data_IF_862697098063
#
_entry.id   IF_862697098063
#
_cell.length_a   1.000
_cell.length_b   1.000
_cell.length_c   1.000
_cell.angle_alpha   90.00
_cell.angle_beta   90.00
_cell.angle_gamma   90.00
#
_symmetry.space_group_name_H-M   'P 1'
#
loop_
_entity.id
_entity.type
_entity.pdbx_description
1 polymer ?
#
# COMPACT_ATOMS: atom_id res chain seq x y z
N UNK A 1 39.27 31.48 -43.67
CA UNK A 1 37.42 31.60 -43.68
C UNK A 1 36.94 30.94 -43.57
N UNK A 2 36.66 29.98 -42.59
CA UNK A 2 35.91 28.50 -42.09
C UNK A 2 35.52 28.16 -41.44
N UNK A 3 35.57 29.37 -40.08
CA UNK A 3 35.28 29.25 -38.88
C UNK A 3 33.36 29.95 -38.72
N UNK A 4 33.17 30.78 -39.37
CA UNK A 4 31.89 31.98 -39.53
C UNK A 4 30.63 31.03 -39.65
N UNK A 5 31.03 29.89 -40.83
CA UNK A 5 29.93 29.27 -40.93
C UNK A 5 29.13 28.72 -40.34
N UNK A 6 30.01 28.31 -39.54
CA UNK A 6 29.94 26.72 -38.99
C UNK A 6 28.89 27.47 -37.06
N UNK A 7 29.31 28.62 -37.25
CA UNK A 7 28.96 29.01 -35.87
C UNK A 7 27.23 29.19 -35.99
N UNK A 8 27.03 29.90 -37.44
CA UNK A 8 26.12 30.45 -38.04
C UNK A 8 25.39 29.62 -37.90
N UNK A 9 25.42 28.38 -38.52
CA UNK A 9 24.44 27.44 -38.65
C UNK A 9 23.88 26.35 -37.64
N UNK A 10 24.89 26.39 -36.16
CA UNK A 10 24.40 26.04 -34.82
C UNK A 10 23.63 27.26 -34.29
N UNK A 11 23.53 28.60 -34.66
CA UNK A 11 22.72 29.45 -34.18
C UNK A 11 20.77 28.91 -34.58
N UNK A 12 21.38 28.95 -35.94
CA UNK A 12 20.06 28.51 -36.73
C UNK A 12 19.34 27.22 -36.36
N UNK A 13 20.02 26.11 -36.64
CA UNK A 13 19.77 25.09 -35.32
C UNK A 13 18.99 25.32 -33.90
N UNK A 14 19.85 26.13 -33.37
CA UNK A 14 19.50 26.32 -32.24
C UNK A 14 18.42 26.94 -31.96
N UNK A 15 17.65 28.44 -32.54
CA UNK A 15 16.62 28.57 -32.93
C UNK A 15 15.78 28.09 -33.47
N UNK A 16 15.63 26.77 -34.33
CA UNK A 16 14.66 26.09 -34.53
C UNK A 16 14.06 24.85 -33.61
N UNK A 17 15.19 24.55 -32.56
CA UNK A 17 15.02 23.28 -31.43
C UNK A 17 14.22 24.44 -30.76
N UNK A 18 13.89 25.76 -30.85
CA UNK A 18 13.52 26.32 -29.67
C UNK A 18 12.41 26.91 -29.70
N UNK A 19 11.73 27.04 -30.96
CA UNK A 19 10.68 27.66 -32.03
C UNK A 19 9.94 25.93 -31.68
N UNK A 20 10.45 24.81 -32.29
CA UNK A 20 9.59 24.15 -31.82
C UNK A 20 9.53 23.15 -30.95
N UNK A 21 10.10 23.63 -29.54
CA UNK A 21 9.30 23.73 -28.46
C UNK A 21 8.76 24.15 -27.60
N UNK A 22 8.44 25.57 -28.38
CA UNK A 22 7.33 26.72 -28.10
C UNK A 22 6.20 26.50 -28.92
N UNK A 23 5.77 25.81 -29.90
CA UNK A 23 5.16 25.02 -30.18
C UNK A 23 4.18 23.94 -29.89
N UNK A 24 5.05 22.71 -29.26
CA UNK A 24 4.59 21.50 -28.57
C UNK A 24 3.42 21.98 -27.45
N UNK A 25 2.75 21.71 -27.30
CA UNK A 25 1.80 22.51 -26.11
C UNK A 25 2.32 21.75 -24.80
N UNK A 26 2.38 22.86 -23.63
CA UNK A 26 2.91 22.55 -22.62
C UNK A 26 1.95 21.43 -21.83
N UNK A 27 2.79 20.64 -21.49
CA UNK A 27 2.32 19.46 -20.83
C UNK A 27 1.59 20.39 -19.58
N UNK A 28 0.36 20.49 -19.26
CA UNK A 28 -0.24 21.15 -17.78
C UNK A 28 0.34 20.71 -16.86
N UNK A 29 1.54 20.80 -15.80
CA UNK A 29 1.79 20.41 -14.85
C UNK A 29 0.16 19.89 -13.89
N UNK A 30 0.29 18.47 -13.60
CA UNK A 30 -1.62 18.79 -12.85
C UNK A 30 -1.27 18.74 -11.65
N UNK A 31 -1.30 19.68 -11.02
CA UNK A 31 -1.73 20.14 -9.54
C UNK A 31 -2.04 19.30 -9.09
N UNK A 32 -1.62 18.08 -8.49
CA UNK A 32 -2.33 16.94 -7.54
C UNK A 32 -2.78 17.21 -5.87
N UNK A 33 -2.01 18.83 -5.77
CA UNK A 33 -3.02 19.14 -4.57
C UNK A 33 -4.24 19.81 -4.66
N UNK A 34 -4.38 18.88 -4.82
CA UNK A 34 -6.38 19.36 -4.16
C UNK A 34 -5.97 18.83 -2.43
N UNK A 35 -5.73 19.66 -1.88
CA UNK A 35 -5.95 19.66 -0.21
C UNK A 35 -7.56 19.48 0.17
N UNK A 36 -7.85 18.50 -0.19
CA UNK A 36 -9.17 18.63 0.19
C UNK A 36 -9.55 19.17 1.68
N UNK A 37 -10.07 19.78 2.24
CA UNK A 37 -10.83 19.99 3.33
C UNK A 37 -11.12 18.76 4.44
N UNK A 38 -11.45 17.65 3.76
CA UNK A 38 -11.87 16.05 4.25
C UNK A 38 -11.00 15.31 4.42
N UNK A 39 -9.58 15.71 4.34
CA UNK A 39 -8.47 15.13 4.81
C UNK A 39 -7.91 15.08 6.36
N UNK A 40 -8.54 16.27 7.20
CA UNK A 40 -8.22 16.41 8.44
C UNK A 40 -9.73 15.82 9.25
N UNK A 41 -10.81 15.74 8.57
CA UNK A 41 -12.02 14.79 8.90
C UNK A 41 -11.59 13.66 9.17
N UNK A 42 -11.59 12.52 8.41
CA UNK A 42 -10.91 11.36 8.18
C UNK A 42 -9.34 10.91 8.54
N UNK A 43 -9.06 10.99 9.74
CA UNK A 43 -7.72 10.58 10.42
C UNK A 43 -8.17 9.70 11.43
N UNK A 44 -6.74 9.93 12.20
CA UNK A 44 -6.50 9.34 13.65
C UNK A 44 -6.59 10.70 14.56
N UNK A 45 -7.25 10.87 15.21
CA UNK A 45 -7.80 12.45 15.69
C UNK A 45 -5.93 12.46 17.13
N UNK A 46 -5.35 11.41 18.00
CA UNK A 46 -5.00 11.55 19.22
C UNK A 46 -3.99 9.99 19.06
N UNK A 47 -2.89 10.14 19.33
CA UNK A 47 -2.20 9.12 19.33
C UNK A 47 -1.48 8.83 20.62
N UNK A 48 -1.64 8.03 21.48
CA UNK A 48 -1.03 8.14 23.06
C UNK A 48 -0.85 6.44 23.17
N UNK A 49 0.42 6.37 23.00
CA UNK A 49 1.13 4.95 23.55
C UNK A 49 1.56 5.13 25.39
N UNK A 50 1.78 3.77 25.76
CA UNK A 50 2.16 4.08 26.89
C UNK A 50 3.30 3.81 27.62
N UNK A 51 3.20 5.07 28.00
CA UNK A 51 4.49 5.90 28.98
C UNK A 51 5.51 5.21 30.14
N UNK A 52 4.81 4.42 30.43
CA UNK A 52 5.40 3.35 31.26
C UNK A 52 6.43 2.35 30.88
N UNK A 53 6.11 1.56 29.19
CA UNK A 53 6.80 0.94 28.31
C UNK A 53 8.47 1.51 28.01
N UNK A 54 9.13 0.62 27.77
CA UNK A 54 10.79 0.91 27.27
C UNK A 54 10.69 1.26 25.98
N UNK A 55 11.27 2.96 25.72
CA UNK A 55 11.36 3.47 24.68
C UNK A 55 9.82 4.22 23.88
N UNK A 56 9.22 5.07 24.76
CA UNK A 56 7.92 5.10 24.43
C UNK A 56 8.01 6.16 23.32
N UNK A 57 8.87 6.80 22.95
CA UNK A 57 9.20 7.75 22.17
C UNK A 57 9.27 7.43 20.88
N UNK A 58 10.30 5.90 20.81
CA UNK A 58 9.99 5.54 19.53
C UNK A 58 8.26 4.59 18.98
N UNK A 59 7.87 4.96 20.39
CA UNK A 59 6.23 4.21 19.65
C UNK A 59 5.31 4.61 19.70
N UNK A 60 6.00 6.58 20.42
CA UNK A 60 5.05 7.53 19.52
C UNK A 60 5.11 7.62 18.12
N UNK A 61 6.49 7.71 17.48
CA UNK A 61 7.23 7.83 16.55
C UNK A 61 6.31 6.45 15.19
N UNK A 62 6.22 5.28 15.58
CA UNK A 62 6.22 4.47 15.44
C UNK A 62 4.34 4.45 14.68
N UNK A 63 3.56 4.81 15.72
CA UNK A 63 2.24 5.12 16.01
C UNK A 63 1.79 5.97 14.76
N UNK A 64 2.41 7.31 14.94
CA UNK A 64 2.47 8.47 14.10
C UNK A 64 2.74 8.33 12.53
N UNK A 65 4.05 7.41 12.50
CA UNK A 65 3.87 7.15 11.32
C UNK A 65 2.74 6.19 10.46
N UNK A 66 2.27 4.72 11.09
CA UNK A 66 0.71 4.51 11.15
C UNK A 66 -0.31 5.16 10.68
N UNK A 67 -0.33 6.35 11.32
CA UNK A 67 -1.51 7.39 11.37
C UNK A 67 -1.40 8.22 10.31
N UNK A 68 -0.01 8.39 9.56
CA UNK A 68 0.28 9.21 8.27
C UNK A 68 0.49 7.93 7.59
N UNK A 69 0.31 7.00 7.21
CA UNK A 69 0.19 6.07 5.97
C UNK A 69 -0.71 6.33 5.01
N UNK A 70 -0.26 6.80 3.65
CA UNK A 70 -0.80 7.11 2.40
C UNK A 70 -1.97 6.25 2.26
N UNK A 71 -1.95 4.90 2.24
CA UNK A 71 -2.85 3.94 1.79
C UNK A 71 -3.47 3.70 3.24
N UNK A 72 -3.43 3.91 4.58
CA UNK A 72 -3.93 3.56 5.64
C UNK A 72 -5.47 5.07 5.43
N UNK A 73 -4.70 6.05 5.33
CA UNK A 73 -5.76 7.53 4.92
C UNK A 73 -6.49 7.88 3.60
N UNK A 74 -6.10 6.60 2.75
CA UNK A 74 -7.05 6.73 1.73
C UNK A 74 -8.41 5.77 1.56
N UNK A 75 -7.90 4.70 2.62
CA UNK A 75 -9.08 3.67 2.94
C UNK A 75 -10.16 4.71 3.75
N UNK A 76 -9.18 5.35 5.05
CA UNK A 76 -10.11 6.33 6.15
C UNK A 76 -11.33 7.28 5.71
N UNK A 77 -10.53 7.65 4.16
CA UNK A 77 -11.43 8.82 3.82
C UNK A 77 -12.39 8.37 2.14
N UNK A 78 -12.16 6.95 1.94
CA UNK A 78 -13.24 6.40 1.31
C UNK A 78 -14.21 6.16 1.72
N UNK A 79 -13.55 5.25 3.40
CA UNK A 79 -14.88 4.62 3.97
C UNK A 79 -15.13 5.60 4.94
N UNK A 80 -15.00 7.05 4.90
CA UNK A 80 -15.26 8.23 6.00
C UNK A 80 -15.19 7.85 7.67
N UNK A 81 -14.23 6.76 7.49
CA UNK A 81 -14.07 6.54 9.35
C UNK A 81 -13.02 7.74 9.77
N UNK A 82 -13.19 7.69 11.29
CA UNK A 82 -12.61 8.98 11.92
C UNK A 82 -12.60 7.90 13.44
N UNK A 83 -11.30 8.53 13.66
CA UNK A 83 -10.84 7.13 14.94
C UNK A 83 -10.30 8.28 15.68
N UNK A 84 -10.79 8.11 17.14
CA UNK A 84 -10.63 9.56 17.90
C UNK A 84 -9.05 8.92 18.57
N UNK A 85 -8.76 7.55 19.26
CA UNK A 85 -7.45 7.11 19.59
C UNK A 85 -6.86 5.82 18.97
N UNK A 86 -5.48 5.89 18.72
CA UNK A 86 -4.81 5.32 18.55
C UNK A 86 -3.89 5.43 19.48
N UNK A 87 -3.94 3.87 20.23
CA UNK A 87 -2.89 3.56 21.33
C UNK A 87 -2.32 2.03 21.16
N UNK A 88 -1.06 1.74 22.01
CA UNK A 88 -0.59 0.48 22.15
C UNK A 88 -1.12 -0.39 22.61
N UNK A 89 -1.07 -1.73 22.31
CA UNK A 89 -1.91 -3.21 23.53
C UNK A 89 -0.92 -3.55 23.81
N UNK A 90 -0.87 -3.69 25.53
CA UNK A 90 0.01 -4.69 26.16
C UNK A 90 0.28 -6.09 26.18
N UNK A 91 1.02 -6.72 26.12
CA UNK A 91 0.89 -7.93 26.24
C UNK A 91 0.45 -8.61 27.44
N UNK A 92 0.78 -8.06 28.60
CA UNK A 92 0.08 -8.57 29.42
C UNK A 92 -1.66 -8.48 29.59
N UNK A 93 -1.86 -7.79 29.09
CA UNK A 93 -3.36 -7.34 29.06
C UNK A 93 -4.17 -8.40 28.36
N UNK A 94 -3.71 -8.50 26.81
CA UNK A 94 -4.37 -9.73 26.00
C UNK A 94 -3.24 -10.10 25.36
N UNK A 95 -2.49 -11.43 26.04
CA UNK A 95 -1.40 -11.67 25.27
C UNK A 95 -1.81 -12.78 24.25
N UNK A 96 -3.20 -12.95 23.91
CA UNK A 96 -3.53 -13.50 22.44
C UNK A 96 -3.93 -12.97 21.39
N UNK A 97 -3.99 -11.23 21.68
CA UNK A 97 -4.19 -10.36 20.84
C UNK A 97 -3.08 -9.64 20.43
N UNK A 98 -2.97 -9.34 18.99
CA UNK A 98 -2.44 -8.27 17.83
C UNK A 98 -3.19 -6.81 17.67
N UNK A 99 -4.07 -7.04 17.58
CA UNK A 99 -5.14 -6.08 17.80
C UNK A 99 -6.73 -6.12 18.51
N UNK A 100 -7.12 -4.47 18.47
CA UNK A 100 -8.39 -4.30 19.46
C UNK A 100 -9.31 -3.42 19.03
N UNK A 101 -10.29 -3.63 18.60
CA UNK A 101 -11.22 -2.36 18.39
C UNK A 101 -12.62 -2.14 19.05
N UNK A 102 -12.65 -1.10 19.76
CA UNK A 102 -13.44 -0.86 20.80
C UNK A 102 -13.90 0.45 20.54
N UNK A 103 -15.83 0.15 20.88
CA UNK A 103 -16.64 0.67 19.81
C UNK A 103 -16.77 1.62 18.46
N UNK A 104 -16.47 0.58 17.98
CA UNK A 104 -16.88 0.29 16.36
C UNK A 104 -15.70 1.80 15.91
N UNK A 105 -14.34 1.34 16.17
CA UNK A 105 -13.34 2.79 15.84
C UNK A 105 -12.99 4.17 16.34
N UNK A 106 -13.72 4.09 18.06
CA UNK A 106 -13.55 5.36 18.97
C UNK A 106 -12.00 4.86 18.98
N UNK A 107 -11.56 3.64 19.45
CA UNK A 107 -10.26 3.56 20.00
C UNK A 107 -10.17 1.77 19.34
N UNK A 108 -8.60 2.42 18.78
CA UNK A 108 -7.88 0.98 18.22
C UNK A 108 -6.58 0.82 18.76
N UNK A 109 -6.50 -0.31 19.74
CA UNK A 109 -5.71 -0.80 20.16
C UNK A 109 -4.48 -1.13 19.46
N UNK A 110 -3.05 -1.58 18.89
CA UNK A 110 -2.57 -2.09 18.57
C UNK A 110 -1.10 -2.89 19.15
N UNK A 111 -0.84 -3.64 18.92
CA UNK A 111 0.28 -4.54 19.59
C UNK A 111 1.40 -4.26 18.85
N UNK A 112 1.97 -3.20 19.05
CA UNK A 112 3.56 -2.70 18.16
C UNK A 112 4.54 -3.26 18.74
N UNK A 113 4.65 -3.88 20.15
CA UNK A 113 5.81 -4.68 20.78
C UNK A 113 6.33 -5.78 20.55
N UNK A 114 7.32 -6.50 20.84
CA UNK A 114 7.39 -7.91 21.04
C UNK A 114 7.15 -8.51 22.14
N UNK A 115 6.78 -9.71 22.16
CA UNK A 115 6.60 -10.34 24.29
C UNK A 115 7.62 -9.70 24.77
N UNK A 116 8.74 -9.92 24.42
CA UNK A 116 9.95 -9.62 25.69
C UNK A 116 10.26 -8.35 25.50
N UNK A 117 9.42 -7.01 24.80
CA UNK A 117 9.55 -5.59 25.31
C UNK A 117 10.85 -5.03 24.40
N UNK A 118 11.85 -5.79 24.54
CA UNK A 118 12.71 -5.27 23.69
C UNK A 118 12.75 -5.02 22.39
N UNK A 119 11.85 -5.02 21.49
CA UNK A 119 12.07 -4.33 20.48
C UNK A 119 9.94 -4.35 19.49
N UNK A 120 9.83 -3.41 18.48
CA UNK A 120 8.87 -3.07 17.97
C UNK A 120 8.49 -4.52 16.27
N UNK A 121 7.63 -4.80 16.10
CA UNK A 121 6.87 -5.71 15.32
C UNK A 121 7.39 -5.24 13.75
N UNK A 122 7.18 -5.95 12.48
CA UNK A 122 7.38 -5.22 11.56
C UNK A 122 6.14 -4.34 10.97
N UNK A 123 6.80 -2.94 10.20
CA UNK A 123 5.72 -2.17 9.73
C UNK A 123 4.40 -2.73 9.86
N UNK A 124 5.01 -3.42 8.13
CA UNK A 124 4.13 -4.16 7.35
C UNK A 124 2.94 -5.11 8.11
N UNK A 125 3.33 -5.78 9.19
CA UNK A 125 2.44 -7.01 9.89
C UNK A 125 1.37 -6.01 10.80
N UNK A 126 2.00 -4.61 11.22
CA UNK A 126 1.07 -3.82 12.19
C UNK A 126 0.15 -3.50 11.28
N UNK A 127 0.61 -2.68 10.19
CA UNK A 127 -0.24 -2.40 9.07
C UNK A 127 -1.32 -2.95 8.83
N UNK A 128 -1.20 -4.58 8.65
CA UNK A 128 -2.36 -5.48 8.21
C UNK A 128 -3.35 -5.69 9.36
N UNK A 129 -2.45 -5.86 10.54
CA UNK A 129 -3.72 -5.51 11.60
C UNK A 129 -4.65 -4.59 12.22
N UNK A 130 -3.84 -3.07 11.78
CA UNK A 130 -4.92 -2.10 11.45
C UNK A 130 -5.90 -1.96 10.38
N UNK A 131 -4.98 -2.45 9.17
CA UNK A 131 -6.26 -2.49 7.74
C UNK A 131 -7.75 -3.65 8.54
N UNK A 132 -7.38 -4.56 9.25
CA UNK A 132 -7.85 -5.26 9.94
C UNK A 132 -9.29 -5.09 10.89
N UNK A 133 -8.38 -4.26 11.84
CA UNK A 133 -8.79 -3.61 12.51
C UNK A 133 -10.40 -2.46 12.10
N UNK A 134 -9.45 -1.77 11.25
CA UNK A 134 -10.74 -0.52 10.31
C UNK A 134 -12.00 -1.55 10.06
N UNK A 135 -11.62 -2.27 9.51
CA UNK A 135 -13.01 -3.28 8.76
C UNK A 135 -13.51 -3.74 10.11
N UNK A 136 -13.46 -3.67 11.34
CA UNK A 136 -14.83 -3.69 12.49
C UNK A 136 -15.05 -2.84 12.57
N UNK A 137 -15.14 -1.05 12.25
CA UNK A 137 -16.00 -0.20 12.27
C UNK A 137 -17.09 -0.55 11.51
N UNK A 138 -17.12 -1.60 10.37
CA UNK A 138 -17.98 -1.62 9.58
C UNK A 138 -18.79 -2.90 10.39
N UNK A 139 -17.88 -4.39 10.06
CA UNK A 139 -18.41 -5.39 10.44
C UNK A 139 -17.79 -5.73 11.77
N UNK A 140 -18.31 -5.67 12.63
CA UNK A 140 -18.31 -6.67 14.20
C UNK A 140 -17.29 -8.15 14.08
N UNK A 141 -18.29 -8.81 12.91
CA UNK A 141 -17.72 -10.15 12.92
C UNK A 141 -17.51 -10.81 11.93
N UNK A 142 -16.12 -11.68 11.49
CA UNK A 142 -15.40 -12.11 10.83
C UNK A 142 -16.63 -13.04 9.71
N UNK A 143 -17.35 -12.69 9.33
CA UNK A 143 -18.47 -13.12 8.43
C UNK A 143 -18.20 -12.82 7.13
N UNK A 144 -18.60 -13.49 6.27
CA UNK A 144 -18.02 -13.45 4.01
C UNK A 144 -18.00 -11.97 4.46
N UNK A 145 -18.97 -11.09 4.52
CA UNK A 145 -19.06 -9.59 3.75
C UNK A 145 -17.61 -8.82 5.06
N UNK A 146 -17.21 -9.54 5.62
CA UNK A 146 -15.90 -8.87 6.55
C UNK A 146 -14.96 -9.21 5.61
N UNK A 147 -14.95 -10.47 5.23
CA UNK A 147 -13.67 -11.55 4.12
C UNK A 147 -13.82 -10.26 2.86
N UNK A 148 -14.79 -10.63 2.30
CA UNK A 148 -14.83 -9.54 1.31
C UNK A 148 -14.07 -7.88 1.16
N UNK A 149 -14.70 -7.05 2.03
CA UNK A 149 -14.09 -5.97 2.86
C UNK A 149 -12.13 -5.78 3.43
N UNK A 150 -11.74 -7.16 2.30
CA UNK A 150 -10.16 -6.91 3.03
C UNK A 150 -9.27 -5.60 2.32
N UNK A 151 -9.14 -5.12 3.32
CA UNK A 151 -8.68 -3.51 3.31
C UNK A 151 -7.34 -3.72 3.04
N UNK A 152 -6.63 -4.83 3.38
CA UNK A 152 -5.27 -5.17 2.92
C UNK A 152 -4.94 -5.01 1.82
N UNK A 153 -6.32 -5.74 0.91
CA UNK A 153 -6.34 -5.73 -0.77
C UNK A 153 -6.57 -4.41 -1.29
N UNK A 154 -7.07 -3.67 -1.03
CA UNK A 154 -6.66 -2.02 -1.44
C UNK A 154 -5.88 -1.22 -0.88
N UNK A 155 -4.79 -1.60 0.09
CA UNK A 155 -3.70 -0.91 -0.04
C UNK A 155 -2.65 -1.62 -1.13
N UNK A 156 -2.96 -2.49 -1.09
CA UNK A 156 -1.85 -3.47 -1.91
C UNK A 156 -2.71 -2.77 -3.81
N UNK A 157 -3.71 -2.48 -3.59
CA UNK A 157 -3.73 -1.97 -5.06
C UNK A 157 -3.44 -0.54 -5.29
N UNK A 158 -3.78 0.33 -3.74
CA UNK A 158 -3.31 1.95 -3.95
C UNK A 158 -2.13 1.91 -3.95
N UNK A 159 -1.22 0.82 -3.34
CA UNK A 159 0.35 0.50 -3.59
C UNK A 159 1.07 0.11 -5.02
N UNK A 160 0.14 -0.33 -5.98
CA UNK A 160 0.21 -0.87 -7.24
C UNK A 160 0.16 0.50 -8.02
N UNK A 161 -0.79 1.37 -7.57
CA UNK A 161 -1.30 2.43 -8.80
C UNK A 161 -0.51 3.33 -8.75
N UNK A 162 0.10 3.69 -7.61
CA UNK A 162 1.30 4.64 -6.70
C UNK A 162 2.55 4.46 -7.44
N UNK A 163 2.67 3.25 -7.65
CA UNK A 163 4.00 2.82 -8.09
C UNK A 163 4.13 2.54 -9.69
N UNK A 164 2.80 2.41 -10.29
CA UNK A 164 2.93 2.65 -11.50
C UNK A 164 2.13 4.05 -12.34
N UNK A 165 2.13 5.21 -11.58
CA UNK A 165 2.02 6.43 -11.55
C UNK A 165 3.05 7.04 -11.82
N UNK A 166 4.64 6.56 -11.23
CA UNK A 166 5.78 6.93 -11.03
C UNK A 166 6.22 6.42 -13.06
N UNK A 167 6.17 7.01 -13.64
CA UNK A 167 6.70 6.72 -14.95
C UNK A 167 8.00 6.30 -14.58
N UNK A 168 8.37 5.03 -15.21
CA UNK A 168 9.52 4.77 -15.77
C UNK A 168 10.38 5.74 -16.68
N UNK A 169 11.25 6.55 -16.75
CA UNK A 169 12.44 6.72 -17.29
C UNK A 169 13.06 6.36 -18.03
N UNK A 170 12.20 4.89 -18.84
CA UNK A 170 13.10 4.29 -20.38
C UNK A 170 12.91 5.09 -21.66
N UNK A 171 14.11 5.85 -21.68
CA UNK A 171 14.98 6.67 -22.74
C UNK A 171 14.52 5.66 -23.94
N UNK A 172 14.01 5.86 -24.79
CA UNK A 172 14.00 5.85 -26.29
C UNK A 172 14.97 5.51 -26.58
N UNK A 173 15.12 4.11 -26.98
CA UNK A 173 16.01 3.67 -28.20
C UNK A 173 15.00 2.82 -28.87
N UNK A 174 14.53 3.46 -29.59
CA UNK A 174 14.10 2.49 -31.13
C UNK A 174 12.88 1.27 -30.90
N UNK A 175 11.99 2.12 -31.05
CA UNK A 175 10.63 1.13 -30.93
C UNK A 175 10.76 0.24 -32.62
N UNK A 176 11.01 -1.23 -32.59
CA UNK A 176 11.39 -1.94 -33.86
C UNK A 176 9.43 -2.29 -33.83
N UNK A 177 9.26 -1.58 -35.40
CA UNK A 177 7.97 -2.28 -36.01
C UNK A 177 7.91 -3.22 -36.62
N UNK A 178 7.68 -4.49 -36.19
CA UNK A 178 7.90 -5.92 -37.40
C UNK A 178 6.85 -5.41 -38.73
N UNK A 179 8.10 -5.79 -39.37
CA UNK A 179 7.41 -5.66 -41.12
C UNK A 179 6.44 -7.19 -41.49
N UNK A 180 4.92 -6.79 -41.96
CA UNK A 180 3.78 -7.86 -41.61
C UNK A 180 3.85 -8.43 -42.88
N UNK A 181 5.14 -9.34 -42.60
CA UNK A 181 4.99 -10.77 -43.94
C UNK A 181 6.33 -11.63 -43.07
N UNK A 182 5.62 -12.72 -42.10
CA UNK A 182 6.21 -14.00 -42.35
C UNK A 182 5.05 -14.88 -41.07
N UNK A 183 4.25 -15.54 -41.00
CA UNK A 183 3.37 -16.07 -40.02
C UNK A 183 4.39 -16.67 -39.26
N UNK A 184 5.39 -16.88 -38.00
CA UNK A 184 5.85 -17.19 -36.98
C UNK A 184 5.05 -17.23 -35.57
N UNK A 185 4.96 -18.75 -35.46
CA UNK A 185 4.41 -19.18 -34.46
C UNK A 185 4.14 -18.54 -33.02
N UNK A 186 3.39 -18.12 -32.37
CA UNK A 186 3.27 -17.24 -31.03
C UNK A 186 3.87 -17.90 -30.27
N UNK A 187 5.39 -18.28 -30.20
CA UNK A 187 5.81 -17.89 -28.93
C UNK A 187 5.96 -17.01 -28.23
N UNK A 188 5.58 -17.24 -27.11
CA UNK A 188 5.52 -16.14 -25.94
C UNK A 188 6.44 -16.25 -25.27
N UNK A 189 7.11 -15.10 -25.53
CA UNK A 189 8.77 -14.71 -25.35
C UNK A 189 8.87 -14.02 -24.06
N UNK A 190 8.79 -14.21 -22.59
CA UNK A 190 8.85 -13.72 -21.60
C UNK A 190 10.76 -13.43 -21.57
N UNK A 191 10.83 -12.11 -21.83
CA UNK A 191 12.03 -11.58 -21.38
C UNK A 191 12.23 -11.28 -20.23
N UNK A 192 12.85 -12.40 -19.61
CA UNK A 192 13.74 -12.56 -18.14
C UNK A 192 13.90 -13.44 -17.18
N UNK A 193 14.15 -14.95 -18.14
CA UNK A 193 14.38 -16.57 -16.94
C UNK A 193 15.26 -17.14 -17.53
N UNK A 194 16.82 -16.53 -17.39
CA UNK A 194 17.61 -17.55 -17.57
C UNK A 194 17.63 -18.87 -16.66
N UNK A 195 17.27 -20.28 -17.22
CA UNK A 195 17.56 -21.57 -16.97
C UNK A 195 16.83 -21.90 -15.39
N UNK A 196 15.99 -22.86 -16.11
CA UNK A 196 15.51 -24.33 -15.93
C UNK A 196 14.13 -24.53 -16.06
N UNK A 197 14.06 -24.73 -17.56
CA UNK A 197 12.23 -25.49 -18.05
C UNK A 197 12.22 -27.01 -17.32
N UNK A 198 12.32 -26.72 -16.01
CA UNK A 198 11.53 -28.17 -15.47
C UNK A 198 10.10 -28.31 -16.46
N UNK A 199 9.98 -29.61 -16.49
CA UNK A 199 8.27 -29.69 -17.11
C UNK A 199 7.39 -28.97 -16.17
N UNK A 200 7.10 -27.79 -16.13
CA UNK A 200 5.66 -27.55 -15.74
C UNK A 200 4.95 -27.95 -15.69
N UNK A 201 3.98 -28.96 -15.73
CA UNK A 201 2.48 -29.43 -16.01
C UNK A 201 2.05 -28.11 -16.21
N UNK A 202 0.60 -28.06 -16.60
CA UNK A 202 -0.81 -27.31 -16.11
C UNK A 202 -0.95 -27.70 -14.75
N UNK A 203 -1.01 -28.67 -14.34
CA UNK A 203 -0.85 -29.39 -12.60
C UNK A 203 -0.18 -28.64 -11.61
N UNK A 204 1.31 -28.89 -12.21
CA UNK A 204 2.11 -28.22 -10.98
C UNK A 204 2.20 -26.59 -10.97
N UNK A 205 1.29 -25.83 -12.40
CA UNK A 205 1.11 -24.81 -11.83
C UNK A 205 -0.03 -24.38 -10.97
N UNK A 206 -1.37 -25.31 -11.40
CA UNK A 206 -2.19 -25.25 -10.60
C UNK A 206 -2.10 -25.81 -8.84
N UNK A 207 -1.33 -26.14 -8.29
CA UNK A 207 -0.95 -26.88 -7.33
C UNK A 207 -0.29 -25.85 -6.65
N UNK A 208 0.81 -24.88 -7.10
CA UNK A 208 1.54 -23.57 -6.50
C UNK A 208 0.13 -22.69 -6.61
N UNK A 209 -0.41 -22.91 -7.16
CA UNK A 209 -1.59 -21.59 -7.25
C UNK A 209 -2.48 -21.62 -5.76
N UNK A 210 -2.21 -23.04 -6.00
CA UNK A 210 -3.51 -24.01 -4.92
C UNK A 210 -2.55 -23.40 -3.72
N UNK A 211 -1.07 -24.25 -3.26
CA UNK A 211 -0.72 -23.88 -2.17
C UNK A 211 -0.28 -22.05 -1.69
N UNK A 212 -0.05 -21.12 -2.63
CA UNK A 212 -0.38 -19.81 -2.42
C UNK A 212 -1.34 -19.45 -1.83
N UNK A 213 -2.59 -19.42 -2.53
CA UNK A 213 -4.30 -19.25 -2.24
C UNK A 213 -4.04 -20.06 0.00
N UNK A 214 -3.77 -21.64 -0.13
CA UNK A 214 -3.86 -21.65 1.39
C UNK A 214 -3.20 -21.08 2.09
N UNK A 215 -1.66 -20.78 1.64
CA UNK A 215 -0.90 -19.84 3.09
C UNK A 215 -1.46 -18.64 3.47
N UNK A 216 -2.10 -17.43 2.11
CA UNK A 216 -2.73 -16.45 2.11
C UNK A 216 -4.24 -16.68 3.06
N UNK A 217 -4.53 -17.67 3.30
CA UNK A 217 -5.97 -17.91 3.75
C UNK A 217 -5.60 -18.26 5.37
N UNK A 218 -4.51 -19.37 5.70
CA UNK A 218 -4.15 -19.60 6.94
C UNK A 218 -3.40 -18.50 7.92
N UNK A 219 -2.74 -17.61 6.92
CA UNK A 219 -2.57 -16.24 7.28
C UNK A 219 -3.97 -15.38 7.87
N UNK A 220 -4.54 -15.11 7.42
CA UNK A 220 -6.34 -14.54 7.50
C UNK A 220 -6.78 -15.45 8.35
N UNK A 221 -7.01 -16.38 8.77
CA UNK A 221 -7.27 -17.09 9.90
C UNK A 221 -6.39 -16.82 11.08
N UNK A 222 -5.70 -16.85 11.09
CA UNK A 222 -4.21 -16.60 12.06
C UNK A 222 -4.54 -14.82 12.59
N UNK A 223 -4.78 -14.08 11.82
CA UNK A 223 -5.48 -12.77 12.18
C UNK A 223 -6.73 -12.79 12.78
N UNK A 224 -8.08 -13.27 12.36
CA UNK A 224 -8.80 -13.63 13.08
C UNK A 224 -8.84 -13.77 14.32
N UNK A 225 -8.48 -14.79 14.30
CA UNK A 225 -8.10 -15.70 15.81
C UNK A 225 -6.81 -14.62 16.65
N UNK A 226 -6.08 -14.10 16.58
CA UNK A 226 -5.45 -13.10 17.76
C UNK A 226 -6.06 -11.51 17.28
N UNK A 227 -7.38 -11.34 16.62
CA UNK A 227 -7.90 -10.25 16.82
C UNK A 227 -9.34 -10.19 17.64
N UNK A 228 -9.43 -8.95 18.97
CA UNK A 228 -10.52 -8.73 19.75
C UNK A 228 -11.69 -7.75 19.13
N UNK A 229 -13.16 -7.63 19.67
CA UNK A 229 -14.17 -6.46 19.36
C UNK A 229 -14.37 -7.03 20.46
N UNK A 230 -15.04 -5.68 21.10
CA UNK A 230 -15.41 -5.36 22.26
C UNK A 230 -16.74 -4.76 21.61
N UNK A 231 -17.83 -5.64 21.57
CA UNK A 231 -19.19 -4.97 21.57
C UNK A 231 -19.68 -3.90 22.30
N UNK A 232 -20.92 -3.16 22.08
CA UNK A 232 -21.16 -2.89 23.32
C UNK A 232 -22.05 -3.94 24.48
N UNK A 233 -21.06 -3.85 25.69
CA UNK A 233 -21.68 -4.62 26.48
C UNK A 233 -23.86 -4.34 27.01
N UNK A 234 -24.62 -4.97 26.74
CA UNK A 234 -25.53 -4.50 26.91
C UNK A 234 -25.31 -5.09 28.45
N UNK A 235 -25.67 -4.17 29.27
CA UNK A 235 -25.84 -4.40 31.10
C UNK A 235 -27.20 -4.70 31.29
N UNK A 236 -27.39 -6.32 31.33
CA UNK A 236 -28.42 -6.83 31.99
C UNK A 236 -28.53 -6.21 32.93
N UNK A 237 -29.61 -5.51 33.58
CA UNK A 237 -30.41 -5.21 34.48
C UNK A 237 -30.56 -6.34 35.40
#
# INVERSE_FOLDING_TARGET
MGQLNAADSAHQRKEQILRERALKPQVKLRSTGSSSTSSHQYRFHRIEPFTHLPRPETATEYLTTLSKDPAVLHIMQKQYFSVSLLTELASHEHPGLLGLNLESGVTIKLRIRLDTYDGFRPYLEVRRVLCHELAHNVWSEHNNDFKDLNFNREVAEFEAAAGAGTHQLSDLRDSYQPSSDEEVEARIHVLGGIGLRGNDTTEDRRKKVEAATARLRNEEEELERSCGTSGPQKQSG
#
